data_IF_605873927614
#
_entry.id   IF_605873927614
#
_cell.length_a   1.000
_cell.length_b   1.000
_cell.length_c   1.000
_cell.angle_alpha   90.00
_cell.angle_beta   90.00
_cell.angle_gamma   90.00
#
_symmetry.space_group_name_H-M   'P 1'
#
loop_
_entity.id
_entity.type
_entity.pdbx_description
1 polymer ?
#
# COMPACT_ATOMS: atom_id res chain seq x y z
N UNK A 1 10.73 -15.67 -7.18
CA UNK A 1 9.48 -14.77 -6.66
C UNK A 1 8.11 -15.51 -6.56
N UNK A 2 6.96 -15.61 -5.93
CA UNK A 2 5.56 -15.42 -6.38
C UNK A 2 5.25 -14.30 -5.57
N UNK A 3 4.12 -13.89 -6.44
CA UNK A 3 2.92 -12.85 -6.13
C UNK A 3 1.54 -13.75 -5.67
N UNK A 4 0.86 -13.44 -4.74
CA UNK A 4 0.29 -14.42 -4.31
C UNK A 4 -0.86 -13.73 -3.11
N UNK A 5 -2.25 -13.86 -3.09
CA UNK A 5 -2.76 -13.25 -2.15
C UNK A 5 -2.48 -13.49 -0.57
N UNK A 6 -2.07 -12.93 -0.23
CA UNK A 6 -1.87 -12.71 1.88
C UNK A 6 -2.82 -13.95 2.43
N UNK A 7 -2.64 -14.37 3.20
CA UNK A 7 -3.33 -15.66 3.96
C UNK A 7 -2.35 -15.66 5.71
N UNK A 8 -3.87 -16.00 6.55
CA UNK A 8 -3.57 -16.00 8.04
C UNK A 8 -2.41 -16.26 8.54
N UNK A 9 -1.27 -17.41 7.85
CA UNK A 9 0.06 -17.84 8.23
C UNK A 9 1.14 -16.50 7.97
N UNK A 10 0.28 -15.83 7.07
CA UNK A 10 1.64 -14.48 7.00
C UNK A 10 1.65 -13.14 8.11
N UNK A 11 0.64 -13.25 8.60
CA UNK A 11 -0.14 -12.34 9.49
C UNK A 11 1.60 -11.89 10.81
N UNK A 12 1.89 -12.68 10.90
CA UNK A 12 3.38 -12.09 12.03
C UNK A 12 4.52 -11.49 10.50
N UNK A 13 4.49 -11.46 9.60
CA UNK A 13 5.60 -11.25 8.80
C UNK A 13 4.92 -9.87 8.53
N UNK A 14 3.38 -9.82 7.94
CA UNK A 14 2.89 -8.36 8.05
C UNK A 14 2.78 -7.84 8.85
N UNK A 15 3.10 -8.48 10.45
CA UNK A 15 3.42 -6.98 11.36
C UNK A 15 4.37 -6.48 11.39
N UNK A 16 5.19 -7.44 11.24
CA UNK A 16 6.77 -7.70 11.37
C UNK A 16 7.15 -6.44 10.50
N UNK A 17 6.64 -6.08 8.71
CA UNK A 17 6.47 -4.74 8.42
C UNK A 17 5.90 -3.52 8.18
N UNK A 18 4.56 -3.63 9.30
CA UNK A 18 4.00 -2.58 9.26
C UNK A 18 5.19 -1.82 10.29
N UNK A 19 5.56 -2.24 11.06
CA UNK A 19 6.46 -1.58 12.14
C UNK A 19 7.95 -0.60 10.87
N UNK A 20 8.32 -1.47 10.48
CA UNK A 20 9.05 -0.86 9.41
C UNK A 20 8.89 0.24 8.37
N UNK A 21 7.04 0.07 7.89
CA UNK A 21 7.10 1.42 7.05
C UNK A 21 6.48 2.28 8.07
N UNK A 22 6.03 2.18 9.21
CA UNK A 22 5.16 3.16 9.99
C UNK A 22 6.74 3.91 10.66
N UNK A 23 8.09 3.43 11.04
CA UNK A 23 9.27 4.21 10.88
C UNK A 23 9.60 4.78 9.75
N UNK A 24 9.52 4.68 8.82
CA UNK A 24 9.71 5.57 7.62
C UNK A 24 9.05 6.56 7.68
N UNK A 25 7.98 6.22 7.81
CA UNK A 25 6.93 7.27 8.18
C UNK A 25 7.20 8.15 9.31
N UNK A 26 7.53 7.91 10.17
CA UNK A 26 7.80 8.59 12.16
C UNK A 26 9.04 9.25 11.03
N UNK A 27 10.40 8.87 10.30
CA UNK A 27 11.65 9.80 9.97
C UNK A 27 11.43 10.88 9.11
N UNK A 28 10.16 10.68 8.30
CA UNK A 28 9.59 12.11 7.78
C UNK A 28 8.93 13.17 8.13
N UNK A 29 7.71 12.54 9.50
CA UNK A 29 6.71 13.18 10.12
C UNK A 29 6.88 12.68 11.34
N UNK A 30 7.51 12.97 12.40
CA UNK A 30 7.66 12.60 13.57
C UNK A 30 6.91 13.49 14.50
N UNK A 31 6.51 14.48 14.04
CA UNK A 31 5.03 15.33 14.45
C UNK A 31 3.55 14.66 14.40
N UNK A 32 3.90 13.49 13.53
CA UNK A 32 2.60 12.45 12.83
C UNK A 32 2.59 11.41 13.75
N UNK A 33 3.47 10.48 13.08
CA UNK A 33 3.75 9.26 13.76
C UNK A 33 4.62 9.30 14.71
N UNK A 34 4.17 8.02 15.33
CA UNK A 34 4.84 7.33 16.46
C UNK A 34 6.01 5.98 16.08
N UNK A 35 6.98 6.62 17.00
CA UNK A 35 7.82 5.62 16.82
C UNK A 35 7.46 3.66 16.60
N UNK A 36 8.18 2.47 16.56
CA UNK A 36 7.31 1.50 16.14
C UNK A 36 5.68 1.39 16.49
N UNK A 37 5.03 2.25 15.86
CA UNK A 37 3.90 2.03 15.75
C UNK A 37 3.52 0.82 14.60
N UNK A 38 1.83 0.54 15.21
CA UNK A 38 1.60 -0.52 14.11
C UNK A 38 -0.09 -0.51 13.39
N UNK A 39 -0.19 -0.44 12.82
CA UNK A 39 -1.68 0.68 12.04
C UNK A 39 -2.46 -0.60 11.94
N UNK A 40 -2.10 -1.77 12.07
CA UNK A 40 -3.24 -3.15 12.66
C UNK A 40 -2.67 -3.71 13.34
N UNK A 41 -3.98 -4.96 14.17
CA UNK A 41 -3.62 -5.52 15.02
C UNK A 41 -3.39 -7.21 14.45
N UNK A 42 -3.21 -8.04 15.41
CA UNK A 42 -3.85 -9.30 14.52
C UNK A 42 -5.24 -9.63 14.53
N UNK A 43 -6.14 -9.17 15.40
CA UNK A 43 -7.34 -9.15 15.26
C UNK A 43 -7.64 -8.50 13.65
N UNK A 44 -7.32 -7.12 13.78
CA UNK A 44 -7.57 -6.37 12.66
C UNK A 44 -7.57 -7.06 11.28
N UNK A 45 -5.88 -7.66 10.97
CA UNK A 45 -5.65 -8.53 9.81
C UNK A 45 -6.25 -9.60 9.67
N UNK A 46 -6.39 -10.51 10.57
CA UNK A 46 -7.67 -11.45 10.29
C UNK A 46 -8.94 -11.38 9.89
N UNK A 47 -9.31 -10.35 10.07
CA UNK A 47 -10.70 -9.59 9.63
C UNK A 47 -10.32 -9.30 8.53
N UNK A 48 -9.46 -8.13 8.05
CA UNK A 48 -9.13 -7.59 6.71
C UNK A 48 -8.66 -8.27 5.55
N UNK A 49 -8.13 -9.92 6.06
CA UNK A 49 -7.82 -10.87 4.94
C UNK A 49 -9.14 -11.50 4.61
N UNK A 50 -10.12 -11.42 5.49
CA UNK A 50 -11.41 -12.26 4.82
C UNK A 50 -12.30 -10.85 3.63
N UNK A 51 -12.27 -9.92 3.87
CA UNK A 51 -12.68 -8.68 3.25
C UNK A 51 -11.74 -8.96 1.58
N UNK A 52 -12.77 -9.16 0.72
CA UNK A 52 -12.86 -9.19 -1.04
C UNK A 52 -12.18 -7.81 -1.59
N UNK A 53 -13.48 -6.80 -0.55
CA UNK A 53 -13.31 -5.26 -0.71
C UNK A 53 -11.61 -4.90 -0.72
N UNK A 54 -10.97 -5.32 0.15
CA UNK A 54 -9.55 -5.24 0.54
C UNK A 54 -8.75 -6.12 0.62
N UNK A 55 -8.50 -6.88 -0.78
CA UNK A 55 -7.33 -7.24 -1.20
C UNK A 55 -5.96 -7.17 -0.84
N UNK A 56 -4.81 -8.22 -0.05
CA UNK A 56 -3.52 -7.37 0.58
C UNK A 56 -3.18 -9.21 -0.60
N UNK A 57 -2.52 -8.46 -1.42
CA UNK A 57 -0.78 -9.09 -2.04
C UNK A 57 0.03 -9.47 -1.21
N UNK A 58 0.99 -10.48 -1.37
CA UNK A 58 1.98 -10.67 -0.56
C UNK A 58 3.14 -11.19 -2.14
N UNK A 59 4.51 -11.09 -1.42
CA UNK A 59 5.62 -11.45 -2.57
C UNK A 59 6.29 -12.73 -1.50
N UNK A 60 6.55 -13.47 -2.17
CA UNK A 60 7.32 -14.92 -1.47
C UNK A 60 8.43 -15.52 -2.30
N UNK A 61 9.25 -16.02 -1.87
CA UNK A 61 10.68 -16.31 -2.64
C UNK A 61 11.24 -17.66 -1.61
N UNK A 62 11.15 -18.99 -1.76
CA UNK A 62 11.78 -19.93 -0.99
C UNK A 62 11.41 -19.85 0.31
N UNK A 63 10.19 -19.74 0.69
CA UNK A 63 9.68 -19.50 2.12
C UNK A 63 9.73 -18.07 2.94
N UNK A 64 10.49 -17.38 2.03
CA UNK A 64 10.51 -16.04 2.60
C UNK A 64 9.57 -15.13 2.12
N UNK A 65 9.02 -14.11 3.41
CA UNK A 65 8.23 -13.56 2.69
C UNK A 65 9.20 -12.24 2.73
N UNK A 66 8.79 -11.38 1.33
CA UNK A 66 9.63 -10.42 1.26
C UNK A 66 8.96 -8.80 1.13
N UNK A 67 7.39 -9.08 1.05
CA UNK A 67 6.54 -7.66 0.91
C UNK A 67 5.23 -7.90 0.74
N UNK A 68 4.66 -6.70 0.72
CA UNK A 68 3.23 -6.89 0.82
C UNK A 68 2.96 -5.62 -0.21
N UNK A 69 1.21 -5.98 -0.67
CA UNK A 69 0.75 -4.50 -1.22
C UNK A 69 -0.91 -5.02 -0.43
N UNK A 70 -1.31 -3.84 0.24
CA UNK A 70 -2.75 -3.78 0.72
C UNK A 70 -3.48 -2.94 0.01
N UNK A 71 -4.11 -3.10 -0.51
CA UNK A 71 -5.37 -2.83 -1.74
C UNK A 71 -6.99 -2.42 -0.97
N UNK A 72 -7.28 -1.18 -1.50
CA UNK A 72 -8.87 -1.34 -1.71
C UNK A 72 -10.08 -1.09 -3.03
N UNK A 73 -10.42 -1.73 -3.11
CA UNK A 73 -11.43 -1.09 -4.23
C UNK A 73 -12.56 0.04 -3.82
N UNK A 74 -12.34 0.52 -4.52
CA UNK A 74 -13.62 2.12 -4.22
C UNK A 74 -14.11 2.14 -5.47
N UNK A 75 -15.38 2.36 -5.32
CA UNK A 75 -16.53 2.44 -6.46
C UNK A 75 -17.08 4.18 -6.09
N UNK A 76 -17.26 4.97 -7.32
CA UNK A 76 -18.06 5.90 -7.53
C UNK A 76 -19.18 6.04 -8.45
N UNK A 77 -20.44 6.13 -7.50
CA UNK A 77 -21.49 5.74 -8.75
C UNK A 77 -22.29 7.10 -8.17
N UNK A 78 -23.30 8.08 -8.78
CA UNK A 78 -24.50 8.32 -8.93
C UNK A 78 -24.30 9.80 -8.09
N UNK A 79 -22.92 9.99 -8.49
CA UNK A 79 -22.21 11.76 -7.93
C UNK A 79 -23.01 12.42 -8.82
N UNK A 80 -23.06 13.78 -8.06
CA UNK A 80 -24.05 15.29 -9.13
C UNK A 80 -22.63 15.69 -9.23
N UNK A 81 -21.50 15.62 -8.87
CA UNK A 81 -20.05 16.10 -9.23
C UNK A 81 -18.78 15.32 -9.67
N UNK A 82 -18.80 14.06 -9.84
CA UNK A 82 -18.13 13.36 -10.33
C UNK A 82 -18.91 12.11 -11.28
N UNK A 83 -17.70 11.85 -12.72
CA UNK A 83 -18.64 10.36 -12.89
C UNK A 83 -18.60 9.26 -12.21
N UNK A 84 -19.21 8.28 -12.62
CA UNK A 84 -18.78 6.92 -12.36
C UNK A 84 -17.28 6.35 -12.43
N UNK A 85 -16.50 5.60 -11.38
CA UNK A 85 -15.55 4.87 -11.65
C UNK A 85 -15.67 3.46 -10.84
N UNK A 86 -14.53 2.72 -11.12
CA UNK A 86 -13.45 1.92 -10.24
C UNK A 86 -12.57 2.47 -10.09
N UNK A 87 -11.79 2.19 -8.91
CA UNK A 87 -10.38 2.53 -8.84
C UNK A 87 -10.62 1.37 -7.90
N UNK A 88 -8.87 0.94 -7.67
CA UNK A 88 -7.95 0.40 -6.80
C UNK A 88 -7.12 1.06 -6.34
N UNK A 89 -7.51 1.42 -5.18
CA UNK A 89 -6.58 1.95 -3.69
C UNK A 89 -5.19 1.25 -3.42
N UNK A 90 -4.13 1.84 -3.16
CA UNK A 90 -2.73 1.04 -2.67
C UNK A 90 -2.94 1.84 -1.25
N UNK A 91 -3.64 1.18 -0.37
CA UNK A 91 -3.28 1.50 1.07
C UNK A 91 -2.13 1.78 1.28
N UNK A 92 -0.95 0.33 0.98
CA UNK A 92 -0.09 0.73 1.83
C UNK A 92 1.07 -0.44 1.16
N UNK A 93 2.50 -0.36 0.58
CA UNK A 93 3.03 -1.14 0.02
C UNK A 93 4.42 -0.98 0.63
N UNK A 94 4.96 -2.13 0.94
CA UNK A 94 6.06 -2.18 1.62
C UNK A 94 6.64 -3.46 1.13
N UNK A 95 8.05 -3.02 1.24
CA UNK A 95 8.71 -4.41 0.99
C UNK A 95 10.16 -4.45 2.24
N UNK A 96 10.56 -6.00 2.60
CA UNK A 96 11.29 -5.94 3.80
C UNK A 96 12.60 -5.26 3.71
N UNK A 97 13.02 -4.30 4.48
CA UNK A 97 14.31 -3.78 3.81
C UNK A 97 15.43 -4.32 3.51
N UNK A 98 15.61 -5.97 3.81
CA UNK A 98 16.70 -7.03 3.73
C UNK A 98 16.59 -7.70 1.98
N UNK A 99 15.15 -7.03 1.31
CA UNK A 99 15.41 -7.46 0.15
C UNK A 99 14.70 -6.23 -0.72
N UNK A 100 14.82 -5.31 -0.28
CA UNK A 100 15.18 -4.27 -1.32
C UNK A 100 16.31 -4.18 -2.20
N UNK A 101 15.71 -3.39 -3.45
CA UNK A 101 16.55 -3.31 -4.78
C UNK A 101 16.62 -4.92 -5.54
N UNK A 102 15.40 -5.18 -5.22
CA UNK A 102 15.69 -6.86 -5.86
C UNK A 102 14.34 -6.80 -6.81
N UNK A 103 13.74 -5.69 -7.14
CA UNK A 103 12.41 -5.67 -8.08
C UNK A 103 11.20 -6.23 -7.33
N UNK A 104 11.16 -6.75 -5.82
CA UNK A 104 9.89 -6.81 -5.15
C UNK A 104 8.87 -5.97 -5.19
N UNK A 105 9.24 -4.52 -5.24
CA UNK A 105 7.85 -3.59 -5.35
C UNK A 105 7.30 -3.62 -6.58
N UNK A 106 8.32 -3.57 -7.78
CA UNK A 106 8.23 -3.61 -9.19
C UNK A 106 6.92 -4.86 -9.30
N UNK A 107 7.03 -5.89 -9.10
CA UNK A 107 6.51 -7.24 -9.05
C UNK A 107 5.28 -6.74 -8.22
N UNK A 108 5.28 -6.56 -7.30
CA UNK A 108 4.02 -6.10 -6.92
C UNK A 108 3.07 -5.29 -7.51
N UNK A 109 3.56 -3.99 -7.62
CA UNK A 109 3.03 -2.98 -8.36
C UNK A 109 2.51 -3.70 -9.38
N UNK A 110 2.88 -4.16 -10.51
CA UNK A 110 2.01 -4.96 -11.55
C UNK A 110 1.23 -5.92 -11.71
N UNK A 111 1.49 -6.57 -10.82
CA UNK A 111 0.70 -7.64 -10.55
C UNK A 111 -0.89 -6.92 -10.06
N UNK A 112 -0.81 -6.03 -9.11
CA UNK A 112 -2.10 -5.10 -9.05
C UNK A 112 -2.43 -4.22 -10.12
N UNK A 113 -1.46 -3.91 -10.73
CA UNK A 113 -2.03 -2.93 -12.23
C UNK A 113 -2.97 -3.95 -12.88
N UNK A 114 -2.33 -5.49 -13.17
CA UNK A 114 -2.81 -6.55 -13.92
C UNK A 114 -4.06 -6.52 -13.33
N UNK A 115 -4.24 -7.08 -12.43
CA UNK A 115 -5.86 -7.35 -11.57
C UNK A 115 -6.31 -6.18 -11.71
N UNK A 116 -6.18 -4.63 -11.51
CA UNK A 116 -6.89 -3.47 -11.63
C UNK A 116 -7.99 -3.58 -13.24
N UNK A 117 -6.69 -3.94 -13.94
CA UNK A 117 -7.12 -3.91 -15.73
C UNK A 117 -8.29 -4.96 -16.10
N UNK A 118 -7.88 -5.88 -15.25
CA UNK A 118 -8.75 -7.04 -15.61
C UNK A 118 -10.50 -6.87 -14.79
N UNK A 119 -10.30 -5.96 -13.74
CA UNK A 119 -11.26 -5.89 -13.31
C UNK A 119 -11.99 -4.53 -13.59
N UNK A 120 -11.71 -4.49 -14.78
CA UNK A 120 -12.66 -2.82 -14.94
C UNK A 120 -11.90 -1.58 -14.44
N UNK A 121 -10.57 -1.21 -13.66
CA UNK A 121 -10.62 -0.18 -12.70
C UNK A 121 -10.50 1.07 -13.63
N UNK A 122 -10.87 2.26 -13.69
CA UNK A 122 -10.39 3.67 -14.59
C UNK A 122 -8.49 3.75 -13.87
N UNK A 123 -8.73 3.87 -12.93
CA UNK A 123 -7.29 3.94 -12.27
C UNK A 123 -6.56 2.97 -11.00
N UNK A 124 -5.17 3.03 -11.06
CA UNK A 124 -5.27 2.89 -9.54
C UNK A 124 -4.55 4.86 -8.82
N UNK A 125 -4.67 4.47 -7.81
CA UNK A 125 -4.54 5.62 -6.39
C UNK A 125 -3.73 4.98 -5.80
N UNK A 126 -3.25 6.22 -5.34
CA UNK A 126 -2.31 6.35 -3.80
C UNK A 126 -1.79 7.36 -2.95
N UNK A 127 -1.93 7.83 -1.93
CA UNK A 127 -1.26 8.42 -1.22
C UNK A 127 0.50 8.10 -0.50
N UNK A 128 1.65 9.32 -0.93
CA UNK A 128 2.22 9.28 -0.86
C UNK A 128 3.18 10.47 0.31
N UNK A 129 3.93 10.69 1.20
CA UNK A 129 3.98 11.86 1.61
C UNK A 129 5.01 12.20 0.97
N UNK A 130 5.42 13.52 1.20
CA UNK A 130 6.40 14.45 0.83
C UNK A 130 7.52 14.40 1.46
N UNK A 131 9.09 13.83 0.60
CA UNK A 131 10.04 13.40 1.70
C UNK A 131 9.90 12.11 1.43
N UNK A 132 9.01 10.97 0.89
CA UNK A 132 9.15 10.25 0.68
C UNK A 132 9.70 9.18 -0.26
N UNK A 133 11.28 8.60 -0.53
CA UNK A 133 11.70 8.57 -1.49
C UNK A 133 10.97 7.15 -2.26
N UNK A 134 9.94 6.45 -1.91
CA UNK A 134 8.99 6.01 -2.69
C UNK A 134 8.24 6.50 -3.65
N UNK A 135 7.84 8.34 -3.74
CA UNK A 135 7.58 8.68 -4.99
C UNK A 135 8.59 8.38 -5.99
N UNK A 136 9.25 8.75 -6.01
CA UNK A 136 10.59 8.06 -7.19
C UNK A 136 10.10 7.10 -7.58
N UNK A 137 9.68 5.85 -6.89
CA UNK A 137 9.45 4.59 -7.50
C UNK A 137 8.20 4.40 -8.26
N UNK A 138 7.05 5.31 -7.75
CA UNK A 138 5.61 4.92 -8.01
C UNK A 138 5.80 6.62 -9.39
N UNK A 139 6.68 7.28 -9.72
CA UNK A 139 6.56 8.28 -10.68
C UNK A 139 7.54 7.22 -11.87
N UNK A 140 8.03 6.30 -11.69
CA UNK A 140 8.75 5.47 -12.79
C UNK A 140 7.89 4.61 -12.99
N UNK A 141 6.63 4.31 -11.87
CA UNK A 141 5.95 3.48 -12.50
C UNK A 141 4.66 3.80 -13.34
N UNK A 142 4.76 5.36 -13.63
CA UNK A 142 3.82 5.82 -14.31
C UNK A 142 2.77 6.30 -13.81
N UNK A 143 3.03 6.71 -12.33
CA UNK A 143 2.14 7.43 -11.18
C UNK A 143 1.90 8.99 -11.65
N UNK A 144 1.66 9.72 -11.27
CA UNK A 144 1.44 11.38 -11.64
C UNK A 144 0.51 12.00 -10.54
N UNK A 145 1.27 12.90 -9.99
CA UNK A 145 -0.14 13.54 -8.92
C UNK A 145 -1.01 14.21 -9.53
N UNK A 146 -2.10 13.61 -8.77
CA UNK A 146 -3.53 14.15 -9.28
C UNK A 146 -4.26 15.10 -7.94
N UNK A 147 -3.69 15.59 -6.96
CA UNK A 147 -3.71 16.28 -5.95
C UNK A 147 -3.06 16.23 -5.05
N UNK A 148 -2.97 18.00 -4.92
CA UNK A 148 -2.09 18.03 -3.40
C UNK A 148 -2.83 18.49 -1.98
N UNK A 149 -2.61 17.40 -0.79
CA UNK A 149 -3.08 17.55 0.28
C UNK A 149 -1.77 18.56 1.14
N UNK A 150 -2.77 19.66 1.72
CA UNK A 150 -1.50 20.53 2.13
C UNK A 150 -2.19 20.88 3.82
N UNK A 151 -1.05 21.02 4.43
CA UNK A 151 -0.78 21.34 6.01
C UNK A 151 -0.66 22.30 6.34
N UNK A 152 -1.32 23.15 7.73
CA UNK A 152 -0.70 24.22 8.02
C UNK A 152 -0.15 23.98 9.33
N UNK A 153 0.66 24.03 10.14
CA UNK A 153 0.87 23.41 11.63
C UNK A 153 0.51 25.22 12.33
N UNK A 154 0.11 25.06 13.59
CA UNK A 154 -0.50 26.13 14.26
C UNK A 154 0.23 26.05 15.63
N UNK A 155 0.85 25.47 15.65
CA UNK A 155 1.63 25.02 16.94
C UNK A 155 3.13 25.95 16.76
N UNK A 156 3.91 26.79 17.52
CA UNK A 156 4.85 27.88 17.91
C UNK A 156 6.22 26.80 17.87
#
# INVERSE_FOLDING_TARGET
MLIRRAEISDIPNILRLLVQVCNVHQDIRPDIFKLDGVKYTESDLRELLTDESRPVWCAVEDEHFLGYCFCQWKEYRDSSVSTDRKELYIDDLCVDETARGKGVATALFRHVTAVAKAEGAKFITLNVWEGNSALRFYEKMGMKPRKIFMDLPLED
#
